data_IF_199724674139
#
_entry.id   IF_199724674139
#
_cell.length_a   1.000
_cell.length_b   1.000
_cell.length_c   1.000
_cell.angle_alpha   90.00
_cell.angle_beta   90.00
_cell.angle_gamma   90.00
#
_symmetry.space_group_name_H-M   'P 1'
#
loop_
_entity.id
_entity.type
_entity.pdbx_description
1 polymer ?
#
# COMPACT_ATOMS: atom_id res chain seq x y z
N UNK A 1 -8.45 33.97 -31.47
CA UNK A 1 -8.60 33.17 -30.73
C UNK A 1 -10.08 32.45 -31.12
N UNK A 2 -10.02 31.42 -31.74
CA UNK A 2 -11.85 30.99 -31.36
C UNK A 2 -12.08 30.18 -30.13
N UNK A 3 -13.25 30.64 -30.14
CA UNK A 3 -13.67 30.26 -28.74
C UNK A 3 -14.18 28.90 -28.89
N UNK A 4 -13.98 27.73 -28.42
CA UNK A 4 -14.26 26.20 -28.62
C UNK A 4 -15.86 26.52 -27.77
N UNK A 5 -17.00 26.55 -28.25
CA UNK A 5 -18.21 26.45 -28.15
C UNK A 5 -18.26 24.74 -27.82
N UNK A 6 -18.34 24.37 -26.83
CA UNK A 6 -18.76 22.83 -26.56
C UNK A 6 -19.82 23.06 -26.43
N UNK A 7 -20.66 22.43 -26.82
CA UNK A 7 -22.71 21.82 -26.39
C UNK A 7 -22.59 21.29 -25.31
N UNK A 8 -23.51 21.67 -24.50
CA UNK A 8 -23.91 20.65 -23.24
C UNK A 8 -24.21 19.50 -23.55
N UNK A 9 -24.33 18.79 -24.60
CA UNK A 9 -24.60 17.86 -25.09
C UNK A 9 -23.38 16.84 -25.20
N UNK A 10 -22.65 17.73 -25.86
CA UNK A 10 -20.98 16.91 -26.32
C UNK A 10 -20.34 16.78 -24.95
N UNK A 11 -20.42 17.48 -23.98
CA UNK A 11 -19.75 17.15 -22.65
C UNK A 11 -20.63 15.92 -22.02
N UNK A 12 -21.65 15.89 -21.72
CA UNK A 12 -22.56 15.02 -21.20
C UNK A 12 -22.39 13.96 -21.73
N UNK A 13 -22.19 13.54 -23.83
CA UNK A 13 -21.97 12.42 -23.92
C UNK A 13 -20.93 12.05 -23.80
N UNK A 14 -19.81 13.07 -24.21
CA UNK A 14 -17.83 12.54 -23.58
C UNK A 14 -17.79 11.87 -22.05
N UNK A 15 -18.46 12.55 -20.89
CA UNK A 15 -18.41 11.76 -19.53
C UNK A 15 -19.28 10.72 -19.67
N UNK A 16 -20.28 10.17 -20.21
CA UNK A 16 -20.90 9.02 -20.44
C UNK A 16 -20.29 7.93 -21.16
N UNK A 17 -19.11 8.25 -21.94
CA UNK A 17 -18.52 7.26 -22.75
C UNK A 17 -17.53 7.10 -21.73
N UNK A 18 -16.70 8.17 -20.91
CA UNK A 18 -15.75 7.96 -19.68
C UNK A 18 -15.70 6.76 -18.76
N UNK A 19 -17.45 6.78 -18.29
CA UNK A 19 -17.36 6.31 -17.31
C UNK A 19 -17.79 4.34 -18.25
N UNK A 20 -18.37 4.72 -19.49
CA UNK A 20 -18.64 3.65 -19.74
C UNK A 20 -16.69 2.82 -20.42
N UNK A 21 -15.90 3.71 -20.66
CA UNK A 21 -14.79 3.18 -20.77
C UNK A 21 -13.91 2.85 -19.01
N UNK A 22 -13.90 3.76 -18.28
CA UNK A 22 -13.70 3.30 -17.14
C UNK A 22 -14.40 2.02 -16.34
N UNK A 23 -15.67 1.52 -16.78
CA UNK A 23 -16.33 0.39 -16.48
C UNK A 23 -16.09 -0.75 -16.71
N UNK A 24 -15.77 -0.81 -18.49
CA UNK A 24 -14.82 -1.88 -18.97
C UNK A 24 -13.68 -2.20 -18.66
N UNK A 25 -12.61 -0.91 -18.71
CA UNK A 25 -11.21 -1.26 -18.08
C UNK A 25 -11.13 -1.93 -16.61
N UNK A 26 -12.00 -1.27 -15.73
CA UNK A 26 -12.16 -2.28 -14.75
C UNK A 26 -12.74 -3.67 -14.47
N UNK A 27 -13.32 -4.39 -15.50
CA UNK A 27 -13.94 -5.30 -15.63
C UNK A 27 -12.62 -6.42 -16.22
N UNK A 28 -12.16 -5.68 -17.61
CA UNK A 28 -10.68 -6.18 -17.86
C UNK A 28 -9.90 -6.18 -16.38
N UNK A 29 -9.28 -5.12 -16.12
CA UNK A 29 -8.58 -5.83 -15.19
C UNK A 29 -8.71 -7.13 -13.94
N UNK A 30 -10.36 -6.92 -13.61
CA UNK A 30 -10.74 -8.24 -12.72
C UNK A 30 -10.45 -9.11 -13.55
N UNK A 31 -10.89 -9.38 -14.30
CA UNK A 31 -11.04 -10.82 -15.36
C UNK A 31 -9.11 -11.22 -15.06
N UNK A 32 -8.10 -10.38 -15.55
CA UNK A 32 -7.00 -10.95 -16.06
C UNK A 32 -6.17 -10.88 -14.65
N UNK A 33 -7.01 -10.33 -13.23
CA UNK A 33 -6.57 -11.00 -12.43
C UNK A 33 -6.50 -11.95 -12.09
N UNK A 34 -7.93 -12.49 -12.33
CA UNK A 34 -8.36 -14.13 -12.02
C UNK A 34 -7.38 -14.91 -13.19
N UNK A 35 -7.46 -14.80 -14.39
CA UNK A 35 -6.79 -15.30 -15.39
C UNK A 35 -5.20 -15.65 -14.83
N UNK A 36 -4.46 -14.88 -14.61
CA UNK A 36 -3.59 -14.85 -14.16
C UNK A 36 -3.48 -15.42 -12.56
N UNK A 37 -4.43 -15.38 -11.86
CA UNK A 37 -4.01 -16.72 -10.87
C UNK A 37 -4.43 -17.79 -10.73
N UNK A 38 -5.16 -18.12 -12.37
CA UNK A 38 -5.75 -19.21 -12.75
C UNK A 38 -4.40 -20.22 -13.50
N UNK A 39 -3.54 -19.51 -14.03
CA UNK A 39 -2.25 -19.87 -14.59
C UNK A 39 -0.85 -20.39 -14.06
N UNK A 40 -1.15 -20.00 -13.13
CA UNK A 40 0.06 -20.13 -11.71
C UNK A 40 -0.62 -21.22 -10.56
N UNK A 41 0.17 -22.34 -10.74
CA UNK A 41 -0.37 -23.64 -10.27
C UNK A 41 0.31 -22.78 -8.45
N UNK A 42 -0.66 -22.68 -8.15
CA UNK A 42 -1.46 -22.24 -6.32
C UNK A 42 -0.73 -23.36 -5.72
N UNK A 43 -0.19 -23.46 -4.90
CA UNK A 43 0.25 -24.05 -3.64
C UNK A 43 -1.49 -23.79 -2.81
N UNK A 44 -1.98 -24.35 -3.04
CA UNK A 44 -3.13 -25.16 -2.00
C UNK A 44 -3.18 -24.45 -0.63
N UNK A 45 -4.38 -23.48 -0.22
CA UNK A 45 -4.67 -23.50 0.84
C UNK A 45 -4.44 -22.48 1.88
N UNK A 46 -5.23 -20.79 1.49
CA UNK A 46 -5.81 -20.30 2.84
C UNK A 46 -6.56 -18.93 2.23
N UNK A 47 -7.74 -19.32 1.22
CA UNK A 47 -8.73 -18.47 1.56
C UNK A 47 -9.97 -19.13 2.02
N UNK A 48 -9.61 -19.29 3.38
CA UNK A 48 -11.03 -19.24 4.02
C UNK A 48 -10.91 -18.97 5.52
N UNK A 49 -10.18 -18.24 6.23
CA UNK A 49 -9.84 -17.52 7.34
C UNK A 49 -9.98 -16.25 7.42
N UNK A 50 -10.36 -15.53 6.30
CA UNK A 50 -10.75 -13.66 6.61
C UNK A 50 -11.82 -13.32 7.06
N UNK A 51 -12.23 -14.60 7.52
CA UNK A 51 -14.39 -14.26 8.30
C UNK A 51 -14.16 -14.40 10.09
N UNK A 52 -12.82 -14.71 10.73
CA UNK A 52 -12.63 -15.56 12.42
C UNK A 52 -12.34 -14.21 12.68
N UNK A 53 -11.39 -13.18 12.23
CA UNK A 53 -10.20 -12.70 12.78
C UNK A 53 -11.49 -11.23 13.40
N UNK A 54 -12.66 -11.43 13.38
CA UNK A 54 -13.56 -9.81 13.62
C UNK A 54 -14.18 -10.23 14.84
N UNK A 55 -14.12 -11.63 15.71
CA UNK A 55 -15.12 -11.80 17.04
C UNK A 55 -14.23 -12.43 18.07
N UNK A 56 -12.85 -12.41 17.71
CA UNK A 56 -12.35 -12.11 19.24
C UNK A 56 -11.40 -10.74 19.65
N UNK A 57 -11.85 -9.93 19.23
CA UNK A 57 -11.06 -8.59 19.83
C UNK A 57 -11.78 -8.42 20.97
N UNK A 58 -12.74 -9.16 22.14
CA UNK A 58 -13.55 -8.78 23.07
C UNK A 58 -12.97 -9.29 23.98
N UNK A 59 -11.89 -10.31 24.28
CA UNK A 59 -11.52 -11.00 25.56
C UNK A 59 -9.78 -10.49 25.82
N UNK A 60 -9.00 -9.75 25.39
CA UNK A 60 -7.47 -9.81 26.08
C UNK A 60 -7.48 -8.22 26.26
N UNK A 61 -8.06 -7.62 27.61
CA UNK A 61 -7.31 -6.57 28.22
C UNK A 61 -6.33 -7.28 28.93
N UNK A 62 -4.96 -7.20 28.56
CA UNK A 62 -3.88 -7.38 29.64
C UNK A 62 -2.39 -6.94 28.86
N UNK A 63 -1.97 -5.79 28.90
CA UNK A 63 -0.46 -5.03 29.23
C UNK A 63 0.53 -5.60 28.93
N UNK A 64 1.06 -5.02 27.51
CA UNK A 64 2.43 -5.07 27.49
C UNK A 64 3.28 -4.42 26.63
N UNK A 65 3.76 -3.40 27.12
CA UNK A 65 4.92 -2.42 25.43
C UNK A 65 5.55 -3.77 24.79
N UNK A 66 5.51 -3.83 23.68
CA UNK A 66 6.34 -3.67 22.43
C UNK A 66 5.96 -4.28 21.12
N UNK A 67 5.56 -3.22 20.32
CA UNK A 67 4.99 -3.33 18.71
C UNK A 67 6.62 -3.87 17.92
N UNK A 68 6.81 -5.14 18.11
CA UNK A 68 7.06 -5.89 17.12
C UNK A 68 6.09 -6.81 15.93
N UNK A 69 5.79 -5.85 15.05
CA UNK A 69 4.85 -6.73 14.76
C UNK A 69 6.12 -7.19 13.29
N UNK A 70 5.98 -8.35 13.44
CA UNK A 70 7.19 -9.39 13.00
C UNK A 70 6.47 -9.16 11.08
N UNK A 71 7.53 -8.90 10.12
CA UNK A 71 7.37 -8.59 9.34
C UNK A 71 7.63 -10.19 8.74
N UNK A 72 6.41 -10.46 8.17
CA UNK A 72 6.85 -12.03 7.88
C UNK A 72 7.43 -11.38 5.95
N UNK A 73 8.41 -11.79 5.63
CA UNK A 73 9.33 -11.56 4.56
C UNK A 73 8.23 -11.82 2.92
N UNK A 74 7.81 -10.95 2.58
CA UNK A 74 7.11 -11.55 1.60
C UNK A 74 8.19 -12.11 0.38
N UNK A 75 8.54 -13.20 0.78
CA UNK A 75 9.49 -14.15 -0.30
C UNK A 75 8.35 -14.60 -0.99
N UNK A 76 8.58 -14.57 -2.52
CA UNK A 76 7.63 -14.80 -3.59
C UNK A 76 6.80 -14.09 -3.95
N UNK A 77 6.92 -12.64 -4.17
CA UNK A 77 5.69 -12.46 -5.14
C UNK A 77 6.32 -12.20 -6.50
N UNK A 78 6.16 -12.40 -7.34
CA UNK A 78 6.72 -11.99 -8.87
C UNK A 78 5.87 -10.59 -9.27
N UNK A 79 5.77 -9.57 -8.39
CA UNK A 79 5.41 -8.29 -8.13
C UNK A 79 6.80 -7.15 -8.02
N UNK A 80 6.96 -6.15 -9.27
CA UNK A 80 8.20 -5.30 -9.20
C UNK A 80 8.58 -5.40 -8.12
N UNK A 81 9.61 -4.91 -7.49
CA UNK A 81 10.17 -4.53 -6.25
C UNK A 81 9.28 -3.77 -5.13
N UNK A 82 8.80 -4.46 -3.82
CA UNK A 82 7.48 -3.81 -3.42
C UNK A 82 8.26 -2.95 -2.58
N UNK A 83 7.83 -1.12 -3.86
CA UNK A 83 7.67 -0.35 -2.97
C UNK A 83 6.46 -0.34 -1.58
N UNK A 84 7.36 -0.43 -0.37
CA UNK A 84 6.55 -0.02 0.79
C UNK A 84 6.67 1.27 1.45
N UNK A 85 5.74 1.81 1.88
CA UNK A 85 5.81 3.13 2.63
C UNK A 85 5.15 3.07 4.12
N UNK A 86 5.45 3.76 4.73
CA UNK A 86 5.18 4.12 6.37
C UNK A 86 4.93 5.85 6.08
N UNK A 87 3.85 6.65 6.87
CA UNK A 87 4.02 7.69 6.90
C UNK A 87 3.70 8.02 8.11
N UNK A 88 4.15 8.89 8.85
CA UNK A 88 3.68 9.68 10.39
C UNK A 88 3.80 11.44 9.93
N UNK A 89 3.34 12.17 11.07
CA UNK A 89 3.53 13.31 10.97
C UNK A 89 4.87 14.51 10.48
N UNK A 90 5.81 13.62 11.17
CA UNK A 90 7.03 14.01 10.54
C UNK A 90 8.41 13.01 10.19
N UNK A 91 7.72 11.47 9.63
CA UNK A 91 8.64 10.82 9.51
C UNK A 91 8.06 9.91 8.23
N UNK A 92 8.85 9.73 7.34
CA UNK A 92 8.25 9.18 6.24
C UNK A 92 9.26 8.01 6.28
N UNK A 93 8.99 6.66 5.62
CA UNK A 93 10.02 5.26 5.78
C UNK A 93 9.47 4.57 4.30
N UNK A 94 10.20 4.81 2.94
CA UNK A 94 9.92 3.99 2.41
C UNK A 94 11.55 2.66 2.02
N UNK A 95 10.73 1.56 1.58
CA UNK A 95 11.70 0.10 1.16
C UNK A 95 11.09 -0.41 -0.05
N UNK A 96 12.56 -0.79 -0.93
CA UNK A 96 12.69 -0.94 -2.05
C UNK A 96 13.24 -1.74 -2.31
N UNK A 97 13.47 -3.01 -2.30
CA UNK A 97 13.98 -4.05 -2.51
C UNK A 97 15.14 -4.55 -1.15
N UNK A 98 16.38 -3.85 -1.32
CA UNK A 98 17.10 -3.87 -0.45
C UNK A 98 17.79 -2.50 -0.04
N UNK A 99 16.82 -1.26 -0.56
CA UNK A 99 16.91 0.18 -0.24
C UNK A 99 16.35 0.43 1.07
N UNK A 100 17.00 1.10 1.85
CA UNK A 100 15.74 1.72 2.52
C UNK A 100 16.08 3.13 2.78
N UNK A 101 15.22 3.99 2.64
CA UNK A 101 14.68 5.30 2.99
C UNK A 101 14.01 6.12 3.80
N UNK A 102 14.67 6.60 4.78
CA UNK A 102 13.95 7.40 6.06
C UNK A 102 14.07 9.09 5.98
N UNK A 103 13.14 9.69 5.86
CA UNK A 103 13.34 11.43 5.64
C UNK A 103 12.34 11.91 7.22
N UNK A 104 12.95 12.27 7.89
CA UNK A 104 12.51 13.20 9.03
C UNK A 104 12.50 14.88 8.52
N UNK A 105 10.94 15.52 9.39
CA UNK A 105 11.09 16.54 9.04
C UNK A 105 10.99 16.88 10.64
N UNK A 106 11.91 17.90 11.18
CA UNK A 106 11.82 18.20 12.23
C UNK A 106 12.36 19.90 12.49
N UNK A 107 12.33 20.68 14.00
CA UNK A 107 12.66 22.02 14.12
C UNK A 107 14.21 21.80 14.52
N UNK A 108 14.99 22.41 13.67
CA UNK A 108 16.50 22.40 14.10
C UNK A 108 16.80 22.41 15.65
N UNK A 109 17.56 20.77 16.17
CA UNK A 109 17.64 20.28 17.39
C UNK A 109 18.53 20.19 17.42
N UNK A 110 19.97 20.52 18.08
CA UNK A 110 21.09 19.95 18.50
C UNK A 110 21.42 18.76 18.84
N UNK A 111 22.09 17.88 18.49
CA UNK A 111 22.24 16.59 18.68
C UNK A 111 20.92 15.57 17.74
N UNK A 112 20.38 16.08 17.32
CA UNK A 112 18.86 15.36 16.94
C UNK A 112 19.53 13.88 15.63
N UNK A 113 20.29 14.40 15.39
CA UNK A 113 21.21 13.24 13.89
C UNK A 113 21.92 12.14 14.91
N UNK A 114 22.32 12.56 16.21
CA UNK A 114 23.55 12.04 16.54
C UNK A 114 22.27 10.96 17.27
N UNK A 115 21.18 11.42 17.88
CA UNK A 115 20.48 10.63 18.60
C UNK A 115 20.11 9.25 17.42
N UNK A 116 19.36 9.73 16.68
CA UNK A 116 18.99 8.93 15.20
C UNK A 116 20.07 7.80 14.96
N UNK A 117 20.89 8.33 14.85
CA UNK A 117 22.56 7.09 14.37
C UNK A 117 22.27 5.96 15.10
N UNK A 118 22.05 7.01 16.85
CA UNK A 118 23.08 5.88 18.36
C UNK A 118 21.29 5.32 18.14
N UNK A 119 20.64 5.31 17.72
CA UNK A 119 19.17 4.80 18.23
C UNK A 119 19.15 3.73 16.92
N UNK A 120 19.67 4.33 15.52
CA UNK A 120 20.17 2.95 14.10
C UNK A 120 20.76 2.41 14.76
N UNK A 121 21.77 2.84 15.06
CA UNK A 121 22.95 1.57 15.68
C UNK A 121 22.98 0.49 16.22
N UNK A 122 21.89 0.79 17.35
CA UNK A 122 22.01 -0.05 18.76
C UNK A 122 20.56 -1.51 18.48
N UNK A 123 19.90 -1.49 17.16
CA UNK A 123 19.60 -2.50 17.00
C UNK A 123 20.36 -3.38 15.72
N UNK A 124 21.50 -3.58 16.01
CA UNK A 124 22.17 -4.44 15.60
C UNK A 124 22.82 -5.88 16.57
#
# INVERSE_FOLDING_TARGET
>A
QSCVQVDKSTIVNEAVNYIKTLEHTLQTLQKQRIEKLQNAPFLITSQAEELKLKEEFLANKESSKNFFVSTKTCQSCLIPPCFQTWSSPNVVLNLCGDDAQISVCSPRKPGLLATIFKILGSIN
#
